data_IF_638220256441
#
_entry.id   IF_638220256441
#
_cell.length_a   1.000
_cell.length_b   1.000
_cell.length_c   1.000
_cell.angle_alpha   90.00
_cell.angle_beta   90.00
_cell.angle_gamma   90.00
#
_symmetry.space_group_name_H-M   'P 1'
#
loop_
_entity.id
_entity.type
_entity.pdbx_description
1 polymer ?
#
# COMPACT_ATOMS: atom_id res chain seq x y z
N UNK A 1 -20.20 -21.28 -32.99
CA UNK A 1 -20.13 -20.06 -32.59
C UNK A 1 -19.99 -20.35 -30.82
N UNK A 2 -18.93 -19.52 -30.61
CA UNK A 2 -18.99 -19.31 -29.35
C UNK A 2 -19.55 -17.73 -28.43
N UNK A 3 -20.86 -18.90 -27.92
CA UNK A 3 -21.54 -17.79 -27.20
C UNK A 3 -20.66 -16.90 -26.09
N UNK A 4 -20.69 -15.45 -26.54
CA UNK A 4 -20.77 -14.15 -25.58
C UNK A 4 -21.03 -14.32 -24.37
N UNK A 5 -20.59 -14.66 -23.70
CA UNK A 5 -21.63 -14.11 -22.08
C UNK A 5 -21.75 -13.26 -21.80
N UNK A 6 -22.73 -12.68 -21.45
CA UNK A 6 -23.62 -11.41 -21.68
C UNK A 6 -22.85 -11.00 -19.96
N UNK A 7 -21.79 -10.56 -19.64
CA UNK A 7 -21.28 -10.08 -18.05
C UNK A 7 -22.48 -9.19 -17.61
N UNK A 8 -23.31 -9.83 -16.23
CA UNK A 8 -24.47 -8.74 -15.63
C UNK A 8 -23.38 -7.62 -15.29
N UNK A 9 -24.62 -6.38 -15.77
CA UNK A 9 -23.93 -5.60 -14.80
C UNK A 9 -23.70 -5.33 -13.50
N UNK A 10 -22.33 -4.74 -12.90
CA UNK A 10 -21.71 -5.06 -11.79
C UNK A 10 -22.21 -3.82 -10.84
N UNK A 11 -23.59 -3.98 -10.49
CA UNK A 11 -24.14 -2.57 -9.94
C UNK A 11 -25.71 -2.57 -9.69
N UNK A 12 -25.65 -1.49 -8.82
CA UNK A 12 -27.36 -0.88 -8.74
C UNK A 12 -27.78 -0.66 -10.40
N UNK A 13 -29.34 -0.47 -10.74
CA UNK A 13 -29.50 -0.10 -11.60
C UNK A 13 -28.73 1.45 -12.01
N UNK A 14 -28.89 1.90 -13.34
CA UNK A 14 -28.06 2.89 -13.87
C UNK A 14 -26.35 2.62 -13.67
N UNK A 15 -25.90 1.96 -12.89
CA UNK A 15 -24.04 2.01 -12.77
C UNK A 15 -23.66 1.07 -14.20
N UNK A 16 -22.81 2.11 -14.41
CA UNK A 16 -22.19 1.58 -15.99
C UNK A 16 -21.44 0.25 -15.98
N UNK A 17 -20.89 -0.57 -16.99
CA UNK A 17 -20.10 -1.46 -17.12
C UNK A 17 -18.46 -0.96 -16.30
N UNK A 18 -18.46 -1.16 -15.24
CA UNK A 18 -16.54 -0.79 -14.61
C UNK A 18 -16.62 -1.98 -13.37
N UNK A 19 -15.43 -2.47 -13.67
CA UNK A 19 -15.34 -3.72 -12.32
C UNK A 19 -13.74 -3.22 -11.96
N UNK A 20 -13.45 -3.75 -10.46
CA UNK A 20 -12.57 -3.54 -10.33
C UNK A 20 -10.99 -3.82 -11.23
N UNK A 21 -10.83 -4.66 -11.90
CA UNK A 21 -9.98 -4.76 -12.84
C UNK A 21 -10.03 -4.20 -14.28
N UNK A 22 -9.55 -2.77 -14.61
CA UNK A 22 -10.02 -1.60 -15.47
C UNK A 22 -9.85 -2.47 -16.65
N UNK A 23 -10.90 -2.65 -17.72
CA UNK A 23 -10.88 -2.51 -19.18
C UNK A 23 -10.68 -1.77 -19.84
N UNK A 24 -9.71 -1.54 -20.68
CA UNK A 24 -9.07 -0.96 -21.53
C UNK A 24 -9.55 -0.11 -23.13
N UNK A 25 -10.57 -1.72 -23.55
CA UNK A 25 -11.11 -0.86 -24.83
C UNK A 25 -12.92 -0.81 -24.22
N UNK A 26 -13.16 -1.07 -23.19
CA UNK A 26 -14.29 -0.72 -22.65
C UNK A 26 -14.52 0.91 -22.29
N UNK A 27 -12.81 1.55 -21.46
CA UNK A 27 -12.93 2.54 -21.59
C UNK A 27 -12.48 3.16 -23.07
N UNK A 28 -12.00 3.15 -23.97
CA UNK A 28 -11.42 3.33 -25.00
C UNK A 28 -13.56 3.61 -26.07
N UNK A 29 -14.26 2.72 -25.74
CA UNK A 29 -15.74 2.71 -25.98
C UNK A 29 -16.41 3.53 -25.51
N UNK A 30 -16.36 3.99 -24.08
CA UNK A 30 -16.81 4.88 -23.03
C UNK A 30 -16.25 6.42 -23.70
N UNK A 31 -15.44 6.25 -23.84
CA UNK A 31 -14.83 7.58 -24.70
C UNK A 31 -14.84 8.40 -26.16
N UNK A 32 -14.95 6.91 -26.67
CA UNK A 32 -15.55 7.38 -28.02
C UNK A 32 -16.80 7.80 -28.25
N UNK A 33 -18.14 7.22 -27.00
CA UNK A 33 -19.35 7.32 -27.14
C UNK A 33 -19.48 9.07 -26.23
N UNK A 34 -18.47 9.12 -25.14
CA UNK A 34 -18.90 10.14 -24.45
C UNK A 34 -18.61 11.33 -25.60
N UNK A 35 -17.48 11.49 -25.86
CA UNK A 35 -16.80 12.54 -26.84
C UNK A 35 -17.81 12.92 -28.26
N UNK A 36 -18.42 11.77 -28.87
CA UNK A 36 -19.44 11.76 -29.86
C UNK A 36 -20.77 12.53 -29.44
N UNK A 37 -21.19 12.08 -28.14
CA UNK A 37 -22.78 12.18 -27.61
C UNK A 37 -23.15 13.21 -26.84
N UNK A 38 -21.94 13.68 -26.33
CA UNK A 38 -21.92 14.63 -24.82
C UNK A 38 -21.40 16.26 -25.21
N UNK A 39 -21.46 17.25 -24.90
CA UNK A 39 -20.93 18.31 -24.84
C UNK A 39 -20.13 18.41 -23.91
N UNK A 40 -18.73 17.81 -24.10
CA UNK A 40 -18.03 18.13 -22.92
C UNK A 40 -17.30 19.37 -23.32
N UNK A 41 -16.99 19.89 -21.81
CA UNK A 41 -16.23 21.24 -21.66
C UNK A 41 -14.70 20.91 -21.78
N UNK A 42 -13.81 21.28 -22.53
CA UNK A 42 -12.17 20.99 -22.37
C UNK A 42 -11.96 21.86 -20.82
N UNK A 43 -12.17 22.74 -20.74
CA UNK A 43 -11.99 23.65 -19.12
C UNK A 43 -11.19 22.69 -17.76
N UNK A 44 -10.69 23.69 -17.50
CA UNK A 44 -10.34 23.28 -16.25
C UNK A 44 -11.30 23.54 -15.43
N UNK A 45 -12.12 23.44 -13.91
CA UNK A 45 -12.79 24.26 -13.28
C UNK A 45 -12.36 24.99 -12.56
N UNK A 46 -12.95 26.20 -12.58
CA UNK A 46 -12.72 27.52 -11.47
C UNK A 46 -11.51 27.58 -10.21
N UNK A 47 -10.64 27.57 -10.13
CA UNK A 47 -9.85 27.88 -9.43
C UNK A 47 -8.64 26.55 -9.37
N UNK A 48 -9.01 25.41 -10.15
CA UNK A 48 -8.11 24.60 -10.69
C UNK A 48 -6.83 25.55 -11.66
N UNK A 49 -5.27 24.81 -10.89
CA UNK A 49 -4.18 25.54 -11.53
C UNK A 49 -3.89 25.02 -12.77
N UNK A 50 -3.71 25.56 -14.27
CA UNK A 50 -2.94 25.12 -15.59
C UNK A 50 -1.92 23.82 -15.45
N UNK A 51 -0.63 24.13 -14.74
CA UNK A 51 0.36 23.37 -14.10
C UNK A 51 0.13 23.20 -12.64
N UNK A 52 0.62 22.53 -12.33
CA UNK A 52 1.49 21.98 -11.10
C UNK A 52 2.90 22.01 -11.27
N UNK A 53 3.57 22.48 -10.21
CA UNK A 53 4.82 22.91 -9.94
C UNK A 53 5.46 23.19 -8.57
N UNK A 54 6.34 21.82 -8.40
CA UNK A 54 6.93 21.20 -7.20
C UNK A 54 8.01 19.94 -7.88
N UNK A 55 8.93 19.37 -7.12
CA UNK A 55 9.64 18.58 -7.05
C UNK A 55 8.57 16.82 -7.64
N UNK A 56 7.86 16.85 -6.67
CA UNK A 56 6.49 15.81 -6.47
C UNK A 56 6.15 15.86 -7.80
N UNK A 57 5.89 16.47 -8.69
CA UNK A 57 5.71 16.66 -10.39
C UNK A 57 6.84 15.84 -11.14
N UNK A 58 7.13 14.74 -11.35
CA UNK A 58 7.64 14.21 -12.48
C UNK A 58 7.46 12.85 -13.30
N UNK A 59 7.91 12.61 -13.76
CA UNK A 59 7.08 11.42 -14.86
C UNK A 59 8.40 10.05 -14.96
N UNK A 60 8.05 8.98 -15.09
CA UNK A 60 9.20 7.89 -15.29
C UNK A 60 10.62 8.21 -16.20
N UNK A 61 9.98 8.70 -17.15
CA UNK A 61 10.99 9.17 -18.25
C UNK A 61 11.49 10.53 -18.11
N UNK A 62 11.60 11.18 -16.99
CA UNK A 62 12.57 12.16 -16.58
C UNK A 62 13.28 12.08 -15.07
N UNK A 63 12.47 11.25 -14.05
CA UNK A 63 12.55 11.06 -12.23
C UNK A 63 14.41 10.53 -12.27
N UNK A 64 14.38 9.49 -13.37
CA UNK A 64 15.76 8.65 -13.53
C UNK A 64 17.00 9.67 -13.38
N UNK A 65 16.93 10.38 -14.34
CA UNK A 65 18.09 11.64 -14.51
C UNK A 65 17.94 12.68 -13.54
N UNK A 66 17.23 12.84 -12.84
CA UNK A 66 16.66 13.77 -11.41
C UNK A 66 17.02 13.39 -10.07
N UNK A 67 17.02 11.69 -10.34
CA UNK A 67 16.67 11.81 -8.43
C UNK A 67 17.54 10.41 -8.63
N UNK A 68 18.54 10.12 -7.40
CA UNK A 68 19.05 8.10 -7.08
C UNK A 68 17.99 8.21 -5.48
N UNK A 69 16.82 7.15 -6.19
CA UNK A 69 16.07 6.87 -5.03
C UNK A 69 16.57 5.79 -4.30
N UNK A 70 17.66 5.43 -4.70
CA UNK A 70 18.10 4.26 -3.85
C UNK A 70 18.78 4.22 -2.74
N UNK A 71 18.78 4.57 -1.28
CA UNK A 71 19.61 4.78 -0.25
C UNK A 71 20.35 3.03 -0.20
N UNK A 72 21.89 2.92 -0.59
CA UNK A 72 22.32 1.72 -0.47
C UNK A 72 23.37 1.92 0.77
N UNK A 73 22.80 0.82 2.04
CA UNK A 73 23.23 0.59 3.06
C UNK A 73 24.65 0.74 2.92
N UNK A 74 25.62 0.88 3.83
CA UNK A 74 26.77 0.72 3.89
C UNK A 74 27.58 -0.48 4.79
N UNK A 75 28.75 -1.03 5.17
CA UNK A 75 28.67 -2.34 6.06
C UNK A 75 28.59 -1.86 7.71
N UNK A 76 29.35 -0.79 7.97
CA UNK A 76 28.74 0.14 8.87
C UNK A 76 27.33 0.26 9.20
N UNK A 77 26.93 0.48 8.50
CA UNK A 77 24.94 0.96 8.63
C UNK A 77 24.81 -0.45 9.19
N UNK A 78 24.64 -1.58 8.27
CA UNK A 78 24.32 -2.92 8.25
C UNK A 78 24.88 -3.34 10.04
N UNK A 79 25.92 -3.29 10.28
CA UNK A 79 26.73 -3.02 11.69
C UNK A 79 26.19 -2.25 13.05
N UNK A 80 25.21 -1.12 12.59
CA UNK A 80 24.64 -0.66 13.59
C UNK A 80 23.37 -1.17 13.56
N UNK A 81 22.83 -1.64 12.64
CA UNK A 81 21.18 -2.12 12.58
C UNK A 81 21.14 -3.26 13.18
N UNK A 82 22.34 -4.47 13.07
CA UNK A 82 22.85 -5.42 13.85
C UNK A 82 22.45 -5.17 15.22
N UNK A 83 23.72 -4.06 15.69
CA UNK A 83 23.55 -4.19 16.80
C UNK A 83 22.58 -3.29 17.75
N UNK A 84 21.76 -2.54 16.91
CA UNK A 84 20.31 -1.83 17.70
C UNK A 84 19.08 -2.99 17.59
N UNK A 85 19.30 -4.16 17.10
CA UNK A 85 18.81 -5.65 17.15
C UNK A 85 19.23 -6.39 17.94
N UNK A 86 20.25 -6.36 18.33
CA UNK A 86 20.85 -6.89 19.77
C UNK A 86 21.01 -6.51 20.51
N UNK A 87 20.88 -5.27 20.74
CA UNK A 87 20.15 -4.22 21.93
C UNK A 87 18.66 -3.91 22.44
N UNK A 88 17.69 -4.22 21.22
CA UNK A 88 16.65 -4.21 21.32
C UNK A 88 16.31 -5.49 21.81
N UNK A 89 16.36 -6.94 21.44
CA UNK A 89 16.37 -7.97 22.25
C UNK A 89 16.42 -8.37 23.57
N UNK A 90 17.63 -7.29 24.13
CA UNK A 90 18.67 -7.34 24.98
C UNK A 90 17.51 -6.74 26.50
N UNK A 91 16.42 -6.01 26.22
CA UNK A 91 15.71 -5.35 26.68
C UNK A 91 14.30 -6.29 26.62
N UNK A 92 14.01 -7.48 26.35
CA UNK A 92 13.48 -8.05 27.12
C UNK A 92 11.96 -7.77 26.86
N UNK A 93 11.77 -6.84 25.77
CA UNK A 93 10.63 -6.45 25.79
C UNK A 93 9.16 -6.45 24.79
N UNK A 94 7.58 -6.51 24.89
CA UNK A 94 7.07 -6.77 23.42
C UNK A 94 7.32 -5.64 22.45
N UNK A 95 7.05 -6.68 21.30
CA UNK A 95 7.44 -5.54 19.52
C UNK A 95 6.49 -4.14 19.91
N UNK A 96 5.55 -4.26 20.52
CA UNK A 96 5.12 -2.94 20.51
C UNK A 96 5.79 -1.73 21.18
N UNK A 97 6.88 -2.09 21.55
CA UNK A 97 7.89 -0.83 22.45
C UNK A 97 9.08 -0.65 21.33
N UNK A 98 8.94 -0.96 20.54
CA UNK A 98 10.25 -0.83 18.84
C UNK A 98 10.06 0.82 18.78
N UNK A 99 10.72 1.43 19.16
CA UNK A 99 11.29 2.83 19.04
C UNK A 99 12.54 3.36 18.94
N UNK A 100 12.45 4.65 18.40
CA UNK A 100 14.22 5.38 18.12
C UNK A 100 14.83 4.84 19.40
N UNK A 101 14.67 5.13 20.83
CA UNK A 101 15.32 4.85 22.15
C UNK A 101 15.43 3.46 22.21
N UNK A 102 14.79 2.39 22.02
CA UNK A 102 14.88 0.61 21.94
C UNK A 102 15.73 0.34 20.96
N UNK A 103 15.75 1.05 20.02
CA UNK A 103 16.46 0.25 18.88
C UNK A 103 17.47 1.76 18.03
N UNK A 104 18.40 1.82 18.91
CA UNK A 104 19.19 3.29 18.75
C UNK A 104 19.72 3.08 17.62
N UNK A 105 20.08 4.34 16.19
CA UNK A 105 21.02 3.78 15.18
C UNK A 105 21.45 5.53 15.42
N UNK A 106 22.28 5.82 16.13
CA UNK A 106 22.98 7.29 16.28
C UNK A 106 23.82 7.65 15.16
N UNK A 107 24.19 7.13 14.04
CA UNK A 107 24.93 7.07 12.86
C UNK A 107 23.79 7.40 11.69
N UNK A 108 23.32 6.57 11.42
CA UNK A 108 22.24 5.84 10.75
C UNK A 108 20.45 6.89 9.88
N UNK A 109 20.79 7.46 11.77
CA UNK A 109 19.29 8.15 11.94
C UNK A 109 19.24 9.47 11.06
N UNK A 110 20.30 10.14 11.11
CA UNK A 110 20.31 11.44 10.22
C UNK A 110 20.27 11.11 8.69
N UNK A 111 20.65 10.25 8.22
CA UNK A 111 20.24 9.73 6.73
C UNK A 111 18.74 9.24 6.83
N UNK A 112 18.00 8.02 7.62
CA UNK A 112 16.94 8.00 7.54
C UNK A 112 15.85 9.47 7.70
N UNK A 113 16.39 10.73 9.11
CA UNK A 113 15.76 12.04 8.56
C UNK A 113 16.05 12.80 7.59
N UNK A 114 16.43 12.50 6.44
CA UNK A 114 16.85 13.09 5.00
C UNK A 114 15.78 12.56 4.25
N UNK A 115 15.85 11.02 4.49
CA UNK A 115 14.85 10.08 3.28
C UNK A 115 13.47 10.18 4.17
N UNK A 116 13.21 10.87 5.58
CA UNK A 116 11.82 11.30 5.75
C UNK A 116 11.51 12.65 5.13
N UNK A 117 12.50 13.85 4.90
CA UNK A 117 11.96 14.87 3.96
C UNK A 117 12.22 14.64 2.84
N UNK A 118 12.53 13.57 1.88
CA UNK A 118 12.85 13.52 0.53
C UNK A 118 11.49 12.88 0.32
N UNK A 119 10.57 12.28 0.83
CA UNK A 119 9.67 11.24 0.76
C UNK A 119 8.17 12.06 1.25
N UNK A 120 8.72 13.02 1.74
CA UNK A 120 7.53 14.39 1.85
C UNK A 120 7.33 15.32 1.30
N UNK A 121 8.59 16.09 0.78
CA UNK A 121 8.58 17.29 0.10
C UNK A 121 9.37 17.01 -0.95
N UNK A 122 9.48 16.17 -1.40
CA UNK A 122 10.61 15.97 -2.72
C UNK A 122 9.70 14.93 -3.92
N UNK A 123 10.67 13.84 -3.92
CA UNK A 123 10.29 12.53 -5.15
C UNK A 123 8.92 12.07 -4.68
N UNK A 124 8.56 12.20 -3.23
CA UNK A 124 7.41 11.06 -2.58
C UNK A 124 7.70 9.53 -2.68
N UNK A 125 9.02 9.25 -3.13
CA UNK A 125 9.19 7.73 -2.44
C UNK A 125 10.58 7.91 -2.07
N UNK A 126 11.43 6.53 -1.80
CA UNK A 126 12.73 6.06 -1.57
C UNK A 126 12.72 4.74 -1.34
N UNK A 127 14.24 4.34 -1.87
CA UNK A 127 14.30 2.42 -1.57
C UNK A 127 15.64 2.44 -0.89
N UNK A 128 15.58 1.67 0.25
CA UNK A 128 16.57 1.66 1.50
C UNK A 128 17.00 0.30 0.82
N UNK A 129 18.39 0.33 0.67
CA UNK A 129 18.36 -1.41 0.54
C UNK A 129 19.82 -1.70 1.58
N UNK A 130 20.33 -3.06 1.16
CA UNK A 130 21.25 -3.49 1.95
C UNK A 130 20.62 -4.24 3.65
N UNK A 131 19.59 -4.28 3.80
CA UNK A 131 18.99 -4.88 5.06
C UNK A 131 19.42 -6.39 5.19
N UNK A 132 20.07 -7.46 6.14
CA UNK A 132 20.40 -8.39 6.22
C UNK A 132 18.95 -9.38 6.29
N UNK A 133 17.78 -9.62 5.37
CA UNK A 133 17.59 -10.20 5.48
C UNK A 133 17.08 -11.45 5.68
N UNK A 134 18.12 -11.94 4.37
CA UNK A 134 18.25 -13.68 3.90
C UNK A 134 19.42 -14.44 5.66
N UNK A 135 19.79 -13.57 6.59
CA UNK A 135 20.64 -14.00 8.16
C UNK A 135 19.55 -14.03 9.00
N UNK A 136 18.70 -13.21 9.09
CA UNK A 136 17.70 -13.25 10.04
C UNK A 136 16.67 -13.72 10.32
N UNK A 137 16.04 -14.10 11.10
CA UNK A 137 14.92 -14.75 11.75
C UNK A 137 13.77 -13.79 11.26
N UNK A 138 12.29 -14.65 11.21
CA UNK A 138 11.22 -13.64 10.82
C UNK A 138 10.82 -12.86 12.01
N UNK A 139 11.31 -12.82 13.17
CA UNK A 139 11.20 -11.37 14.10
C UNK A 139 12.34 -10.93 14.30
N UNK A 140 13.35 -11.08 13.73
CA UNK A 140 14.56 -10.18 13.83
C UNK A 140 14.20 -9.40 12.51
N UNK A 141 13.80 -9.59 11.11
CA UNK A 141 13.19 -9.14 10.13
C UNK A 141 12.42 -8.16 10.63
N UNK A 142 11.31 -8.25 11.44
CA UNK A 142 10.30 -7.44 11.77
C UNK A 142 10.81 -6.43 12.91
N UNK A 143 11.67 -6.82 13.92
CA UNK A 143 12.14 -5.94 14.52
C UNK A 143 12.96 -4.68 13.97
N UNK A 144 13.96 -5.35 13.19
CA UNK A 144 14.64 -4.74 11.98
C UNK A 144 13.98 -3.35 11.66
N UNK A 145 12.91 -4.22 10.75
CA UNK A 145 12.12 -3.29 9.67
C UNK A 145 11.28 -2.48 10.51
N UNK A 146 10.57 -2.53 12.08
CA UNK A 146 10.13 -1.53 12.73
C UNK A 146 11.32 -0.50 13.17
N UNK A 147 12.36 -0.71 13.86
CA UNK A 147 13.13 -0.20 14.12
C UNK A 147 13.68 0.82 12.98
N UNK A 148 14.51 0.61 12.24
CA UNK A 148 14.67 1.69 11.31
C UNK A 148 13.38 2.41 10.79
N UNK A 149 12.45 1.87 10.31
CA UNK A 149 11.28 3.02 10.03
C UNK A 149 10.85 4.06 11.38
N UNK A 150 11.22 3.22 12.40
CA UNK A 150 10.61 4.42 13.52
C UNK A 150 12.04 5.77 13.30
N UNK A 151 12.91 5.88 12.68
CA UNK A 151 13.78 6.69 12.36
C UNK A 151 13.22 7.26 11.32
N UNK A 152 12.52 7.23 9.93
CA UNK A 152 11.94 7.71 8.83
C UNK A 152 10.32 8.37 9.47
N UNK A 153 9.68 7.64 10.14
CA UNK A 153 8.11 8.02 10.10
C UNK A 153 8.01 7.08 11.85
N UNK A 154 8.47 7.83 12.58
CA UNK A 154 8.11 7.10 14.44
C UNK A 154 6.78 6.93 14.69
N UNK A 155 5.90 7.63 14.13
CA UNK A 155 4.46 7.02 14.35
C UNK A 155 3.47 5.85 13.76
N UNK A 156 3.11 4.66 14.00
CA UNK A 156 2.77 3.70 13.24
C UNK A 156 1.03 3.47 13.43
N UNK A 157 0.65 3.05 12.44
CA UNK A 157 -0.89 3.36 11.83
C UNK A 157 -1.27 1.73 12.24
N UNK A 158 -2.55 1.35 12.63
CA UNK A 158 -3.41 0.65 13.02
C UNK A 158 -3.94 0.00 11.72
N UNK A 159 -3.80 -0.78 11.26
CA UNK A 159 -4.52 -1.49 10.21
C UNK A 159 -5.34 -2.41 10.03
N UNK A 160 -5.70 -3.39 11.75
CA UNK A 160 -6.65 -4.27 12.00
C UNK A 160 -6.97 -3.65 13.50
N UNK A 161 -7.77 -3.52 14.01
CA UNK A 161 -8.06 -3.58 15.30
C UNK A 161 -8.82 -4.85 16.56
N UNK A 162 -8.24 -5.94 16.03
CA UNK A 162 -8.26 -7.16 16.29
C UNK A 162 -6.99 -8.10 16.02
N UNK A 163 -6.48 -8.88 16.97
CA UNK A 163 -5.99 -10.67 16.42
C UNK A 163 -6.53 -11.67 17.03
N UNK A 164 -6.71 -12.43 16.33
CA UNK A 164 -7.63 -13.74 17.10
C UNK A 164 -8.94 -13.03 18.00
N UNK A 165 -9.50 -12.53 17.21
CA UNK A 165 -11.11 -11.94 18.12
C UNK A 165 -10.71 -11.47 19.22
N UNK A 166 -9.55 -11.23 19.67
CA UNK A 166 -8.91 -10.38 20.85
C UNK A 166 -8.53 -8.64 20.32
N UNK A 167 -9.22 -7.48 20.99
CA UNK A 167 -8.97 -5.88 21.12
C UNK A 167 -7.12 -5.98 20.92
N UNK A 168 -6.62 -5.80 19.99
CA UNK A 168 -5.33 -5.25 19.62
C UNK A 168 -5.07 -4.68 18.48
N UNK A 169 -3.84 -3.53 18.43
CA UNK A 169 -3.71 -2.05 17.54
C UNK A 169 -2.72 -3.42 16.83
N UNK A 170 -3.20 -4.03 15.80
CA UNK A 170 -2.42 -4.59 14.33
C UNK A 170 -1.90 -3.74 13.74
N UNK A 171 -0.44 -3.27 13.63
CA UNK A 171 0.34 -2.46 12.82
C UNK A 171 1.34 -3.01 11.84
N UNK A 172 1.69 -3.74 11.52
CA UNK A 172 2.16 -4.46 10.88
C UNK A 172 1.13 -5.52 9.69
N UNK A 173 1.06 -5.19 8.53
CA UNK A 173 0.33 -6.65 7.79
C UNK A 173 1.00 -7.09 6.79
N UNK A 174 0.72 -8.65 6.61
CA UNK A 174 1.33 -9.24 5.42
C UNK A 174 1.01 -9.37 3.91
N UNK A 175 1.36 -8.86 2.92
CA UNK A 175 1.00 -9.04 1.35
C UNK A 175 1.47 -10.16 1.22
N UNK A 176 0.62 -11.07 0.99
CA UNK A 176 1.14 -12.51 0.71
C UNK A 176 0.00 -13.39 0.05
N UNK A 177 -0.24 -13.98 -1.29
CA UNK A 177 -1.13 -14.81 -1.57
C UNK A 177 -1.42 -16.10 -0.37
N UNK A 178 -3.11 -15.42 -0.51
CA UNK A 178 -3.72 -16.33 1.08
C UNK A 178 -4.11 -17.55 0.18
N UNK A 179 -4.63 -17.54 -1.07
CA UNK A 179 -5.65 -18.29 -2.00
C UNK A 179 -5.69 -19.65 -1.73
N UNK A 180 -4.22 -20.08 -1.52
CA UNK A 180 -4.15 -21.94 -1.51
C UNK A 180 -4.58 -22.11 -0.03
N UNK A 181 -5.07 -21.25 0.65
CA UNK A 181 -5.55 -21.40 2.55
C UNK A 181 -6.68 -21.03 2.80
N UNK A 182 -6.84 -20.14 1.89
CA UNK A 182 -8.44 -19.53 2.29
C UNK A 182 -8.92 -19.54 0.92
N UNK A 183 -10.26 -20.06 1.32
CA UNK A 183 -11.23 -19.91 -0.33
C UNK A 183 -11.58 -18.19 -0.55
N UNK A 184 -10.76 -18.40 -1.87
CA UNK A 184 -10.47 -16.93 -2.51
C UNK A 184 -12.20 -15.67 -2.97
N UNK A 185 -13.13 -16.59 -2.87
CA UNK A 185 -14.52 -16.00 -2.69
C UNK A 185 -14.95 -15.30 -1.19
N UNK A 186 -13.77 -15.59 -0.58
CA UNK A 186 -13.85 -15.07 1.14
C UNK A 186 -12.89 -14.41 1.13
N UNK A 187 -11.89 -14.07 0.40
CA UNK A 187 -10.94 -12.80 0.25
C UNK A 187 -11.13 -11.26 -0.65
N UNK A 188 -11.21 -10.34 0.61
CA UNK A 188 -11.94 -8.91 -0.10
C UNK A 188 -10.73 -8.41 -0.20
N UNK A 189 -9.69 -8.13 -0.32
CA UNK A 189 -8.26 -7.61 -0.59
C UNK A 189 -7.32 -8.38 -1.78
N UNK A 190 -6.85 -7.61 -2.78
CA UNK A 190 -5.95 -8.33 -3.78
C UNK A 190 -4.22 -8.60 -3.38
N UNK A 191 -4.28 -7.51 -1.73
CA UNK A 191 -3.35 -7.55 -1.04
C UNK A 191 -2.79 -9.25 -0.28
N UNK A 192 -4.53 -10.34 -0.82
CA UNK A 192 -3.80 -11.35 -0.04
C UNK A 192 -4.35 -12.34 -1.37
N UNK A 193 -3.90 -11.96 -2.69
CA UNK A 193 -3.84 -12.91 -3.65
C UNK A 193 -2.92 -12.65 -4.75
N UNK A 194 -3.21 -13.74 -5.81
CA UNK A 194 -2.26 -13.24 -7.07
C UNK A 194 -2.79 -12.40 -8.05
N UNK A 195 -3.41 -12.21 -7.87
CA UNK A 195 -4.32 -10.87 -8.48
C UNK A 195 -3.63 -9.00 -8.68
N UNK A 196 -4.24 -8.95 -9.74
CA UNK A 196 -3.27 -7.72 -10.09
C UNK A 196 -4.25 -6.36 -9.01
N UNK A 197 -3.11 -6.05 -7.86
CA UNK A 197 -3.64 -4.87 -7.14
C UNK A 197 -3.70 -3.65 -7.96
N UNK A 198 -4.72 -3.12 -8.04
CA UNK A 198 -4.85 -1.67 -9.19
C UNK A 198 -4.20 -0.44 -8.18
N UNK A 199 -3.96 0.57 -9.07
CA UNK A 199 -3.60 1.77 -8.49
C UNK A 199 -4.37 2.28 -7.56
N UNK A 200 -3.67 2.51 -5.83
CA UNK A 200 -4.49 3.49 -4.98
C UNK A 200 -3.53 3.88 -4.30
N UNK A 201 -3.78 4.90 -3.04
CA UNK A 201 -2.96 4.65 -1.93
C UNK A 201 -3.95 4.06 -0.64
N UNK A 202 -2.83 3.35 0.19
CA UNK A 202 -3.62 2.98 1.44
C UNK A 202 -4.07 4.17 2.00
N UNK A 203 -4.39 4.03 3.61
CA UNK A 203 -4.39 4.72 4.56
C UNK A 203 -3.44 5.21 5.27
N UNK A 204 -3.08 6.03 6.14
CA UNK A 204 -1.64 6.48 6.07
C UNK A 204 -0.92 7.49 5.80
N UNK A 205 -0.14 8.55 6.43
CA UNK A 205 0.97 9.41 5.94
C UNK A 205 2.29 8.96 4.78
N UNK A 206 2.41 7.82 5.69
CA UNK A 206 3.99 7.32 4.80
C UNK A 206 3.70 5.45 4.72
N UNK A 207 3.72 4.92 3.66
CA UNK A 207 3.83 3.80 3.52
C UNK A 207 5.27 2.92 3.16
N UNK A 208 5.29 1.90 4.36
CA UNK A 208 6.57 1.29 4.44
C UNK A 208 5.82 -0.28 3.63
N UNK A 209 7.15 -0.31 2.78
CA UNK A 209 7.25 -1.96 2.09
C UNK A 209 8.74 -2.59 2.77
N UNK A 210 8.62 -3.39 3.73
CA UNK A 210 10.15 -4.41 3.47
C UNK A 210 9.38 -5.89 2.64
N UNK A 211 10.63 -6.26 2.45
CA UNK A 211 10.13 -8.03 1.89
C UNK A 211 10.49 -8.95 2.23
N UNK A 212 10.86 -10.38 2.61
CA UNK A 212 10.96 -11.67 3.38
C UNK A 212 11.49 -12.61 2.29
N UNK A 213 11.36 -12.20 1.12
CA UNK A 213 11.67 -13.67 0.27
C UNK A 213 11.75 -13.62 -1.57
N UNK A 214 11.89 -14.24 -2.45
CA UNK A 214 12.20 -14.10 -3.89
C UNK A 214 11.62 -15.22 -4.86
N UNK A 215 10.62 -14.68 -5.58
CA UNK A 215 9.92 -15.18 -6.38
C UNK A 215 9.85 -16.71 -7.02
N UNK A 216 9.48 -17.74 -7.50
CA UNK A 216 9.04 -18.94 -7.88
C UNK A 216 9.02 -18.33 -9.30
N UNK A 217 7.96 -17.72 -9.78
CA UNK A 217 7.38 -17.54 -10.68
C UNK A 217 6.67 -16.39 -10.96
N UNK A 218 6.41 -15.40 -12.30
CA UNK A 218 5.77 -14.54 -12.01
C UNK A 218 5.99 -13.58 -11.22
N UNK A 219 5.19 -12.90 -11.01
CA UNK A 219 4.95 -11.76 -9.56
C UNK A 219 5.49 -10.78 -9.99
N UNK A 220 6.01 -9.55 -10.55
CA UNK A 220 6.97 -9.22 -11.99
C UNK A 220 6.47 -7.83 -11.82
N UNK A 221 6.69 -6.62 -10.99
CA UNK A 221 6.65 -5.98 -11.80
C UNK A 221 7.19 -5.15 -12.92
N UNK A 222 6.23 -5.43 -13.92
CA UNK A 222 6.61 -6.19 -15.42
C UNK A 222 7.83 -5.71 -16.28
N UNK A 223 8.89 -6.11 -16.56
CA UNK A 223 10.35 -5.34 -16.48
C UNK A 223 10.02 -4.73 -18.47
N UNK A 224 9.35 -4.19 -18.89
CA UNK A 224 8.76 -3.70 -20.21
C UNK A 224 8.44 -2.85 -20.94
N UNK A 225 8.50 -1.89 -19.78
CA UNK A 225 8.26 -0.18 -19.69
C UNK A 225 6.44 -0.63 -20.22
N UNK A 226 5.52 0.82 -19.45
CA UNK A 226 6.26 1.32 -18.43
C UNK A 226 5.53 1.50 -16.84
N UNK A 227 6.47 1.28 -16.16
CA UNK A 227 6.14 2.14 -14.85
C UNK A 227 5.39 2.66 -13.96
N UNK A 228 5.35 2.83 -12.98
CA UNK A 228 4.07 3.67 -11.86
C UNK A 228 4.41 4.72 -11.10
N UNK A 229 2.98 5.40 -11.29
CA UNK A 229 2.72 6.72 -10.63
C UNK A 229 2.16 6.46 -9.31
N UNK A 230 2.42 7.17 -8.14
CA UNK A 230 1.75 7.63 -6.99
C UNK A 230 0.48 8.08 -6.87
N UNK A 231 -0.80 8.22 -6.77
CA UNK A 231 -2.35 8.70 -7.62
C UNK A 231 -3.06 8.27 -5.83
N UNK A 232 -3.89 9.12 -4.97
CA UNK A 232 -4.88 9.43 -4.48
C UNK A 232 -6.13 8.70 -4.89
N UNK A 233 -6.32 7.45 -5.40
CA UNK A 233 -7.62 7.20 -5.92
C UNK A 233 -8.48 5.83 -5.36
N UNK A 234 -9.41 5.39 -5.29
CA UNK A 234 -9.79 4.09 -5.04
C UNK A 234 -10.78 3.22 -5.55
N UNK A 235 -10.48 2.87 -6.45
CA UNK A 235 -11.63 2.23 -7.80
C UNK A 235 -12.55 1.22 -6.40
N UNK A 236 -12.23 0.45 -5.92
CA UNK A 236 -12.55 -0.84 -5.08
C UNK A 236 -14.13 -0.85 -4.07
N UNK A 237 -14.01 0.83 -3.72
CA UNK A 237 -15.31 1.50 -3.07
C UNK A 237 -16.73 1.78 -4.10
N UNK A 238 -16.15 1.68 -5.34
CA UNK A 238 -17.39 1.61 -6.18
C UNK A 238 -17.66 0.49 -7.39
N UNK A 239 -16.96 -0.57 -7.23
CA UNK A 239 -16.63 -1.69 -7.81
C UNK A 239 -17.17 -3.17 -6.89
N UNK A 240 -16.66 -3.00 -5.83
CA UNK A 240 -16.24 -4.32 -5.03
C UNK A 240 -14.90 -4.84 -5.44
N UNK A 241 -14.73 -5.89 -4.36
CA UNK A 241 -13.70 -6.83 -4.73
C UNK A 241 -13.91 -8.00 -4.47
N UNK A 242 -14.10 -9.06 -4.98
CA UNK A 242 -14.74 -10.89 -4.20
C UNK A 242 -15.48 -10.82 -3.07
N UNK A 243 -14.77 -11.19 -2.26
CA UNK A 243 -15.33 -11.32 -0.54
C UNK A 243 -15.92 -10.08 -0.51
N UNK A 244 -15.24 -9.05 -0.62
CA UNK A 244 -16.30 -7.88 -0.27
C UNK A 244 -16.71 -6.88 -1.49
N UNK A 245 -17.70 -7.34 -1.99
CA UNK A 245 -18.35 -7.14 -2.97
C UNK A 245 -19.42 -5.31 -2.47
N UNK A 246 -18.88 -4.32 -3.29
CA UNK A 246 -19.72 -2.69 -3.55
C UNK A 246 -20.66 -2.79 -2.49
N UNK A 247 -20.95 -1.22 -1.48
CA UNK A 247 -22.33 -1.30 -0.80
C UNK A 247 -23.13 -0.68 -1.79
N UNK A 248 -24.21 -1.48 -1.54
CA UNK A 248 -25.46 -0.77 -1.76
C UNK A 248 -25.75 0.40 -1.12
N UNK A 249 -25.45 1.05 -0.24
CA UNK A 249 -25.10 2.10 0.21
C UNK A 249 -24.83 3.34 -0.73
N UNK A 250 -23.50 3.24 -1.51
CA UNK A 250 -23.39 4.08 -2.35
C UNK A 250 -24.31 4.16 -3.91
N UNK A 251 -24.63 5.15 -4.27
CA UNK A 251 -25.17 5.55 -5.41
C UNK A 251 -24.04 5.16 -6.91
N UNK A 252 -25.15 4.49 -7.90
CA UNK A 252 -24.68 4.66 -9.28
C UNK A 252 -23.77 5.69 -9.70
N UNK A 253 -22.66 5.45 -10.09
CA UNK A 253 -21.87 6.46 -10.75
C UNK A 253 -22.14 6.46 -11.81
N UNK A 254 -21.85 7.73 -12.59
CA UNK A 254 -22.25 8.61 -14.10
C UNK A 254 -21.06 8.01 -14.69
N UNK A 255 -21.49 7.58 -16.53
CA UNK A 255 -20.69 7.19 -17.29
C UNK A 255 -19.22 8.45 -16.81
N UNK A 256 -19.42 9.39 -16.77
CA UNK A 256 -18.40 10.23 -16.67
C UNK A 256 -17.16 9.89 -15.51
N UNK A 257 -17.75 9.68 -14.44
CA UNK A 257 -17.26 9.42 -13.06
C UNK A 257 -16.29 7.61 -13.47
N UNK A 258 -16.87 6.90 -14.28
CA UNK A 258 -16.46 5.74 -14.82
C UNK A 258 -15.45 6.01 -15.53
N UNK A 259 -15.62 6.81 -16.52
CA UNK A 259 -14.23 7.33 -17.77
C UNK A 259 -13.25 7.35 -16.66
N UNK A 260 -13.55 8.85 -15.75
CA UNK A 260 -12.17 9.38 -15.04
C UNK A 260 -11.91 8.05 -14.07
N UNK A 261 -12.22 7.13 -13.25
CA UNK A 261 -12.00 5.97 -12.76
C UNK A 261 -10.98 5.26 -13.80
N UNK A 262 -11.19 5.00 -14.79
CA UNK A 262 -10.11 4.10 -16.53
C UNK A 262 -9.21 5.47 -16.56
N UNK A 263 -9.38 6.34 -17.14
CA UNK A 263 -8.45 7.52 -16.90
C UNK A 263 -7.41 8.11 -16.26
N UNK A 264 -7.83 7.54 -14.55
CA UNK A 264 -6.77 8.00 -13.83
C UNK A 264 -6.14 6.99 -13.61
N UNK A 265 -6.32 5.34 -14.00
CA UNK A 265 -5.63 4.40 -13.68
C UNK A 265 -4.53 4.10 -15.11
N UNK A 266 -5.02 4.29 -16.25
CA UNK A 266 -4.41 4.53 -17.68
C UNK A 266 -3.42 5.24 -17.94
N UNK A 267 -3.23 6.60 -16.90
CA UNK A 267 -3.24 7.27 -16.85
C UNK A 267 -1.23 6.99 -15.68
N UNK A 268 -2.03 6.34 -14.61
CA UNK A 268 -0.72 6.11 -13.26
C UNK A 268 -0.08 4.59 -14.20
N UNK A 269 -0.29 3.92 -15.20
CA UNK A 269 0.09 3.31 -15.96
C UNK A 269 0.93 3.71 -16.51
N UNK A 270 1.21 4.82 -17.16
CA UNK A 270 1.94 5.65 -18.09
C UNK A 270 3.11 6.39 -18.11
N UNK A 271 2.97 7.01 -16.66
CA UNK A 271 4.01 8.63 -16.76
C UNK A 271 5.04 8.02 -15.15
N UNK A 272 5.46 7.64 -15.04
CA UNK A 272 5.48 6.70 -14.23
C UNK A 272 6.95 5.75 -13.81
N UNK A 273 6.77 4.74 -12.10
CA UNK A 273 8.00 4.63 -11.96
C UNK A 273 8.31 2.98 -11.66
N UNK A 274 8.87 1.96 -12.38
CA UNK A 274 9.49 1.01 -12.17
C UNK A 274 10.33 0.66 -10.72
N UNK A 275 10.49 -0.55 -9.60
CA UNK A 275 11.50 -0.65 -8.59
C UNK A 275 11.53 -1.78 -8.73
N UNK A 276 13.44 -2.15 -9.44
CA UNK A 276 13.88 -3.20 -9.03
C UNK A 276 14.06 -3.57 -8.03
N UNK A 277 13.05 -4.53 -8.03
CA UNK A 277 12.91 -5.38 -6.70
C UNK A 277 14.10 -6.75 -6.66
N UNK A 278 14.88 -7.03 -5.57
CA UNK A 278 15.76 -8.22 -5.43
C UNK A 278 16.25 -9.01 -4.00
N UNK A 279 16.13 -10.30 -4.48
CA UNK A 279 16.31 -11.18 -2.91
C UNK A 279 16.91 -10.58 -1.73
N UNK A 280 15.83 -10.20 -0.72
CA UNK A 280 15.27 -8.98 0.09
C UNK A 280 13.68 -8.20 -0.26
N UNK A 281 13.82 -9.10 -1.61
CA UNK A 281 12.79 -8.39 -2.52
C UNK A 281 11.87 -9.64 -3.36
N UNK A 282 10.48 -9.68 -3.49
CA UNK A 282 9.61 -10.67 -4.50
C UNK A 282 9.82 -11.67 -4.55
N UNK A 283 9.58 -12.67 -3.64
CA UNK A 283 8.56 -13.84 -3.46
C UNK A 283 7.44 -12.96 -2.83
N UNK A 284 6.17 -13.20 -3.43
CA UNK A 284 5.53 -11.99 -2.86
C UNK A 284 4.66 -11.87 -1.59
N UNK A 285 5.56 -11.83 -0.48
CA UNK A 285 5.87 -11.91 0.97
C UNK A 285 6.41 -10.65 1.28
N UNK A 286 5.40 -9.09 0.95
CA UNK A 286 5.98 -8.35 1.71
C UNK A 286 5.31 -8.03 3.73
N UNK A 287 6.20 -7.18 4.06
CA UNK A 287 5.15 -6.70 5.47
C UNK A 287 5.22 -5.36 5.24
N UNK A 288 3.89 -4.64 4.92
CA UNK A 288 3.11 -3.31 5.25
C UNK A 288 3.09 -2.40 6.46
N UNK A 289 4.04 -1.38 6.61
CA UNK A 289 3.25 -0.67 8.04
C UNK A 289 2.92 0.55 7.21
N UNK A 290 1.84 1.19 7.72
CA UNK A 290 1.56 2.50 7.83
C UNK A 290 1.95 3.49 8.67
N UNK A 291 2.33 4.60 8.34
CA UNK A 291 3.28 5.46 9.35
C UNK A 291 3.38 7.16 9.25
N UNK A 292 3.55 7.63 10.00
CA UNK A 292 3.55 9.47 10.38
C UNK A 292 4.43 10.11 10.99
N UNK A 293 5.21 10.69 10.03
CA UNK A 293 6.25 11.82 10.60
C UNK A 293 5.79 13.05 10.92
N UNK A 294 5.12 13.56 12.47
CA UNK A 294 5.02 14.57 12.84
C UNK A 294 5.33 15.76 12.28
N UNK A 295 6.50 15.74 12.22
CA UNK A 295 7.64 17.15 11.49
C UNK A 295 7.47 17.66 10.12
N UNK A 296 7.00 16.58 9.44
CA UNK A 296 6.78 16.78 7.66
C UNK A 296 5.07 16.23 7.36
N UNK A 297 4.83 15.41 7.92
CA UNK A 297 3.27 15.49 7.55
C UNK A 297 2.38 16.26 7.89
N UNK A 298 1.71 16.78 6.93
CA UNK A 298 0.28 17.92 6.85
C UNK A 298 -0.19 18.07 7.63
N UNK A 299 -0.95 19.01 8.13
CA UNK A 299 -2.09 19.07 9.15
C UNK A 299 -3.78 18.20 8.26
N UNK A 300 -4.10 17.42 9.24
CA UNK A 300 -4.50 16.56 8.86
C UNK A 300 -6.16 17.40 8.37
N UNK A 301 -6.68 17.47 7.34
CA UNK A 301 -8.03 18.29 7.13
C UNK A 301 -9.04 18.00 7.97
N UNK A 302 -9.50 18.86 8.12
CA UNK A 302 -10.83 18.44 9.11
C UNK A 302 -12.19 17.50 8.69
N UNK A 303 -12.09 17.05 6.92
CA UNK A 303 -13.06 16.14 6.89
C UNK A 303 -12.37 15.02 6.79
N UNK A 304 -11.20 14.35 7.17
CA UNK A 304 -10.33 13.53 7.25
C UNK A 304 -10.03 13.14 8.77
N UNK A 305 -10.01 13.96 9.50
CA UNK A 305 -9.63 13.66 10.95
C UNK A 305 -10.00 12.18 11.73
N UNK A 306 -11.34 12.48 11.37
CA UNK A 306 -12.10 10.89 12.00
C UNK A 306 -11.25 9.89 11.00
N UNK A 307 -11.37 9.63 10.21
CA UNK A 307 -9.81 8.55 9.42
C UNK A 307 -9.32 8.18 9.73
N UNK A 308 -8.18 9.43 10.09
CA UNK A 308 -6.47 9.17 11.29
C UNK A 308 -6.80 9.08 12.11
N UNK A 309 -7.88 9.59 12.79
CA UNK A 309 -8.18 9.23 14.49
C UNK A 309 -8.28 7.54 14.29
N UNK A 310 -8.63 6.94 13.64
CA UNK A 310 -8.98 5.14 12.90
C UNK A 310 -8.45 4.82 12.78
N UNK A 311 -6.93 5.36 12.18
CA UNK A 311 -5.74 4.94 12.21
C UNK A 311 -4.55 5.10 13.31
N UNK A 312 -4.42 6.20 13.72
CA UNK A 312 -3.21 6.56 14.39
C UNK A 312 -3.97 6.58 15.93
N UNK A 313 -5.37 7.31 16.25
CA UNK A 313 -6.04 7.73 17.66
C UNK A 313 -5.38 6.25 18.42
N UNK A 314 -5.01 6.65 20.13
CA UNK A 314 -5.34 5.59 20.77
C UNK A 314 -4.17 4.17 20.31
N UNK A 315 -3.48 4.57 19.80
CA UNK A 315 -2.24 3.07 19.79
C UNK A 315 -1.08 3.74 20.44
N UNK A 316 -1.08 2.29 21.33
CA UNK A 316 0.54 2.49 22.48
C UNK A 316 1.08 1.03 22.11
N UNK A 317 2.11 1.16 22.60
CA UNK A 317 3.16 0.33 22.51
C UNK A 317 2.88 -1.29 23.49
N UNK A 318 1.58 -0.88 24.36
CA UNK A 318 1.22 -2.07 25.57
C UNK A 318 0.23 -2.69 24.19
N UNK A 319 -0.51 -1.96 23.68
CA UNK A 319 -1.73 -2.65 22.65
C UNK A 319 -1.07 -3.04 21.01
N UNK A 320 0.04 -2.35 20.25
CA UNK A 320 0.72 -2.34 19.42
C UNK A 320 1.05 -4.31 19.09
N UNK A 321 0.60 -4.72 18.27
CA UNK A 321 1.06 -6.20 18.11
C UNK A 321 1.71 -5.91 16.35
N UNK A 322 2.16 -7.22 16.35
CA UNK A 322 3.28 -7.53 14.78
C UNK A 322 3.07 -8.59 14.87
N UNK A 323 2.29 -9.75 14.08
CA UNK A 323 1.53 -10.79 13.50
C UNK A 323 3.26 -11.12 12.99
N UNK A 324 3.72 -12.26 13.27
CA UNK A 324 4.67 -12.49 12.69
C UNK A 324 4.80 -13.72 11.35
N UNK A 325 3.06 -14.15 11.22
CA UNK A 325 2.86 -15.33 10.02
C UNK A 325 1.70 -14.67 9.36
N UNK A 326 1.38 -14.27 8.15
CA UNK A 326 0.27 -13.71 6.61
C UNK A 326 -0.94 -14.27 7.85
N UNK A 327 -1.90 -13.63 8.05
CA UNK A 327 -3.22 -13.30 8.01
C UNK A 327 -4.15 -12.25 7.43
N UNK A 328 -5.40 -12.41 7.06
CA UNK A 328 -6.23 -11.91 6.32
C UNK A 328 -7.07 -10.31 7.49
N UNK A 329 -6.41 -9.51 7.70
CA UNK A 329 -6.94 -8.84 8.39
C UNK A 329 -8.92 -8.62 8.43
N UNK A 330 -9.19 -8.05 9.43
CA UNK A 330 -10.65 -8.15 9.03
C UNK A 330 -10.98 -7.20 8.50
N UNK A 331 -11.07 -6.16 7.88
CA UNK A 331 -11.61 -5.52 7.35
C UNK A 331 -11.02 -5.88 5.36
N UNK A 332 -10.69 -6.80 4.86
CA UNK A 332 -10.26 -7.46 4.13
C UNK A 332 -10.58 -9.33 3.92
N UNK A 333 -11.60 -9.63 5.27
CA UNK A 333 -12.16 -10.72 4.86
C UNK A 333 -13.61 -10.92 4.56
N UNK A 334 -14.09 -11.61 3.62
CA UNK A 334 -15.60 -11.77 3.18
C UNK A 334 -16.99 -11.89 4.53
N UNK A 335 -17.83 -11.73 3.93
CA UNK A 335 -19.07 -12.58 4.45
C UNK A 335 -18.80 -14.05 4.43
N UNK A 336 -19.31 -14.29 5.82
CA UNK A 336 -19.05 -15.85 5.97
C UNK A 336 -17.53 -16.42 6.52
N UNK A 337 -16.81 -15.16 6.76
CA UNK A 337 -15.45 -15.83 7.40
C UNK A 337 -15.11 -16.01 9.08
N UNK A 338 -15.83 -16.98 9.58
CA UNK A 338 -16.09 -17.42 10.80
C UNK A 338 -14.14 -17.74 10.45
N UNK A 339 -13.34 -17.34 12.02
CA UNK A 339 -12.02 -17.62 12.52
C UNK A 339 -12.36 -18.96 12.73
N UNK A 340 -12.17 -20.02 12.44
CA UNK A 340 -12.80 -21.38 12.88
C UNK A 340 -11.40 -22.45 12.66
N UNK A 341 -10.16 -21.89 12.98
CA UNK A 341 -9.13 -22.74 13.09
C UNK A 341 -9.35 -23.64 14.27
N UNK A 342 -10.32 -24.21 14.81
CA UNK A 342 -10.32 -25.03 15.81
C UNK A 342 -10.04 -26.36 15.32
N UNK A 343 -8.36 -26.82 15.64
CA UNK A 343 -8.49 -28.06 14.88
C UNK A 343 -6.85 -28.94 15.50
N UNK A 344 -6.64 -28.76 16.58
CA UNK A 344 -5.43 -30.12 16.66
C UNK A 344 -5.92 -30.54 18.07
N UNK A 345 -5.75 -31.86 18.21
CA UNK A 345 -6.08 -32.69 19.57
C UNK A 345 -5.13 -32.59 20.47
#
# INVERSE_FOLDING_TARGET
MATVEVKKPVGPPGQPDIHYTPDLDNYKSRTKRRTTTEKLDPGLPEGFPSRLGSDLVWNGTDIADRYDWVYQLSADEVEEIETALKHFKSLNKPLGFINQETFPLPNLHHALRSISEEIHNTFGFKVLRGLPVATCTREDNIIIYAGVSSHIAPIRGRQDHQLDGKPADVVLNHIKDMSSIVDASKIGAPAYTTEKQVFHTDAGDVIALMCLETAAEGGETTATKPERMIIQYARRTFTGYMGLPRSSNIPSITEAQAEALDALHFLAEKHAVFLDFRQGDVQRHLVRLWLRDPENAWETPAALKQRWDHVYGGVTPETTVFPLEPRIRSSSAGKGSDQSTNGAS
#
